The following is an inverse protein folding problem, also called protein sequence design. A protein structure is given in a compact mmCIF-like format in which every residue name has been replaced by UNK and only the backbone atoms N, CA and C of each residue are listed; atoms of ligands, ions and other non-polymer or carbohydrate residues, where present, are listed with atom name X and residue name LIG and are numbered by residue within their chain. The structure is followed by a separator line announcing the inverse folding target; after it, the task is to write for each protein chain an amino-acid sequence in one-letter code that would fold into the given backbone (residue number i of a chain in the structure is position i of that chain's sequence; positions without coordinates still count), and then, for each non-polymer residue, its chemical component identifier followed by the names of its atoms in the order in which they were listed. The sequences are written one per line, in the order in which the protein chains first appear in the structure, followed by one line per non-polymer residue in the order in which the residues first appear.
data_IF_041003469047
#
_entry.id   IF_041003469047
#
_cell.length_a   1.000
_cell.length_b   1.000
_cell.length_c   1.000
_cell.angle_alpha   90.00
_cell.angle_beta   90.00
_cell.angle_gamma   90.00
#
_symmetry.space_group_name_H-M   'P 1'
#
loop_
_entity.id
_entity.type
_entity.pdbx_description
1 polymer ?
#
# COMPACT_ATOMS: atom_id res chain seq x y z
N UNK A 1 -3.76 -43.28 45.05
CA UNK A 1 -3.18 -43.19 44.59
C UNK A 1 -3.53 -42.29 42.82
N UNK A 2 -3.03 -40.77 43.07
CA UNK A 2 -4.19 -40.36 42.10
C UNK A 2 -3.08 -40.29 40.48
N UNK A 3 -3.50 -40.63 39.38
CA UNK A 3 -3.01 -40.22 38.31
C UNK A 3 -3.37 -39.18 37.28
N UNK A 4 -3.26 -37.73 37.57
CA UNK A 4 -3.06 -36.48 37.00
C UNK A 4 -2.05 -36.26 36.41
N UNK A 5 -2.08 -36.99 35.27
CA UNK A 5 -1.25 -36.25 34.56
C UNK A 5 -0.89 -36.08 33.08
N UNK A 6 -1.51 -36.70 32.55
CA UNK A 6 -1.70 -36.92 30.53
C UNK A 6 -2.79 -36.01 30.08
N UNK A 7 -3.27 -34.59 30.39
CA UNK A 7 -3.99 -33.69 30.04
C UNK A 7 -3.39 -32.23 29.16
N UNK A 8 -2.28 -32.71 29.04
CA UNK A 8 -1.03 -31.47 27.25
C UNK A 8 -0.50 -32.34 26.67
N UNK A 9 -0.66 -33.62 26.54
CA UNK A 9 0.03 -34.00 25.11
C UNK A 9 -1.17 -33.90 23.74
N UNK A 10 -1.85 -33.39 23.88
CA UNK A 10 -2.44 -33.82 22.85
C UNK A 10 -2.52 -32.57 21.95
N UNK A 11 -1.93 -31.06 22.17
CA UNK A 11 -1.84 -29.81 21.41
C UNK A 11 -0.68 -29.96 20.45
N UNK A 12 0.09 -30.66 20.72
CA UNK A 12 1.35 -30.96 19.52
C UNK A 12 1.10 -31.68 18.29
N UNK A 13 0.05 -31.73 17.72
CA UNK A 13 -0.16 -32.96 16.57
C UNK A 13 -1.33 -32.19 15.88
N UNK A 14 -1.20 -30.67 15.51
CA UNK A 14 -1.69 -30.65 14.25
C UNK A 14 -0.86 -30.71 13.33
N UNK A 15 -0.62 -31.62 11.89
CA UNK A 15 0.02 -31.03 10.92
C UNK A 15 -1.16 -29.24 10.35
N UNK A 16 0.87 -28.97 10.17
CA UNK A 16 0.44 -27.98 9.44
C UNK A 16 0.17 -28.23 8.13
N UNK A 17 -0.99 -28.37 7.75
CA UNK A 17 -1.94 -28.14 6.54
C UNK A 17 -1.40 -26.80 6.30
N UNK A 18 -0.82 -26.75 4.69
CA UNK A 18 -0.08 -25.58 4.22
C UNK A 18 -2.16 -24.87 3.52
N UNK A 19 -2.69 -24.72 4.58
CA UNK A 19 -3.49 -23.62 4.34
C UNK A 19 -2.97 -22.13 4.58
N UNK A 20 -2.02 -22.23 2.98
CA UNK A 20 -1.68 -20.36 3.36
C UNK A 20 -3.32 -19.71 3.10
N UNK A 21 -3.41 -19.15 4.11
CA UNK A 21 -4.28 -18.54 4.35
C UNK A 21 -4.02 -17.20 3.28
N UNK A 22 -4.87 -17.16 1.96
CA UNK A 22 -4.96 -16.23 0.67
C UNK A 22 -5.73 -15.62 1.86
N UNK A 23 -5.18 -14.37 2.35
CA UNK A 23 -5.34 -13.02 2.55
C UNK A 23 -5.61 -12.35 1.28
N UNK A 24 -6.96 -12.56 0.41
CA UNK A 24 -7.35 -12.22 -0.41
C UNK A 24 -7.71 -10.36 -0.29
N UNK A 25 -6.42 -9.87 -0.34
CA UNK A 25 -6.20 -8.64 0.11
C UNK A 25 -7.31 -8.38 -0.93
N UNK A 26 -8.46 -8.13 -0.43
CA UNK A 26 -10.00 -7.39 -0.90
C UNK A 26 -9.35 -5.89 -1.21
N UNK A 27 -8.65 -5.02 -1.81
CA UNK A 27 -8.52 -4.40 -2.69
C UNK A 27 -9.78 -3.58 -2.83
N UNK A 28 -10.52 -2.18 -2.63
CA UNK A 28 -11.96 -1.79 -2.58
C UNK A 28 -11.44 -1.79 -4.00
N UNK A 29 -12.48 -2.27 -4.88
CA UNK A 29 -12.26 -2.43 -6.51
C UNK A 29 -12.24 -0.32 -6.50
N UNK A 30 -11.59 -0.09 -7.46
CA UNK A 30 -11.10 0.95 -7.42
C UNK A 30 -11.75 1.54 -8.24
N UNK A 31 -12.95 2.64 -7.77
CA UNK A 31 -13.76 3.62 -9.03
C UNK A 31 -13.40 4.02 -10.06
N UNK A 32 -11.86 4.34 -10.15
CA UNK A 32 -11.21 5.53 -10.89
C UNK A 32 -9.95 4.97 -10.70
N UNK A 33 -9.58 4.59 -12.09
CA UNK A 33 -7.68 4.78 -12.33
C UNK A 33 -6.83 6.13 -11.84
N UNK A 34 -5.96 5.41 -11.65
CA UNK A 34 -4.35 6.54 -11.09
C UNK A 34 -4.21 6.94 -12.16
N UNK A 35 -4.07 8.52 -11.82
CA UNK A 35 -3.56 9.49 -12.52
C UNK A 35 -2.22 9.68 -12.59
N UNK A 36 -1.29 10.13 -13.65
CA UNK A 36 -0.19 10.25 -13.77
C UNK A 36 0.06 11.75 -13.92
N UNK A 37 1.23 12.42 -12.62
CA UNK A 37 2.07 13.18 -12.93
C UNK A 37 3.43 13.20 -13.52
N UNK A 38 3.77 13.75 -13.84
CA UNK A 38 5.45 14.18 -14.01
C UNK A 38 5.94 15.16 -13.08
N UNK A 39 7.44 14.93 -12.79
CA UNK A 39 7.61 16.39 -11.89
C UNK A 39 9.28 17.10 -12.65
N UNK A 40 8.42 18.43 -12.47
CA UNK A 40 9.37 19.24 -13.77
C UNK A 40 10.45 19.93 -12.63
N UNK A 41 10.13 19.85 -11.55
CA UNK A 41 11.68 20.54 -11.06
C UNK A 41 12.84 19.84 -11.13
N UNK A 42 13.97 20.38 -10.47
CA UNK A 42 15.43 20.71 -10.69
C UNK A 42 16.01 19.42 -9.24
N UNK A 43 14.91 19.13 -8.46
CA UNK A 43 15.34 18.34 -7.29
C UNK A 43 14.70 17.13 -6.94
N UNK A 44 15.21 16.21 -5.86
CA UNK A 44 14.07 15.26 -5.53
C UNK A 44 12.86 15.86 -5.03
N UNK A 45 11.49 15.45 -4.84
CA UNK A 45 10.28 15.76 -4.01
C UNK A 45 9.53 14.41 -3.63
N UNK A 46 9.12 15.04 -2.57
CA UNK A 46 8.15 13.77 -1.90
C UNK A 46 6.99 14.47 -1.41
N UNK A 47 5.93 14.16 -1.75
CA UNK A 47 4.39 14.47 -1.77
C UNK A 47 3.20 13.82 -1.25
N UNK A 48 2.69 13.83 0.26
CA UNK A 48 2.38 13.30 1.03
C UNK A 48 0.44 13.39 -0.03
N UNK A 49 -0.46 12.85 -0.09
CA UNK A 49 -1.32 12.63 -0.58
C UNK A 49 -2.15 13.15 0.34
N UNK A 50 -3.48 14.36 0.15
CA UNK A 50 -4.15 14.82 0.84
C UNK A 50 -5.52 14.02 1.53
N UNK A 51 -5.97 12.84 0.45
CA UNK A 51 -7.03 11.86 0.92
C UNK A 51 -6.66 10.56 1.48
N UNK A 52 -5.65 10.15 0.33
CA UNK A 52 -4.89 8.61 0.56
C UNK A 52 -3.99 8.57 2.01
N UNK A 53 -2.94 9.75 1.99
CA UNK A 53 -2.37 9.85 2.88
C UNK A 53 -0.92 9.14 2.49
N UNK A 54 -1.06 8.47 1.05
CA UNK A 54 -0.01 7.66 0.28
C UNK A 54 1.21 8.73 0.04
N UNK A 55 2.25 8.67 0.44
CA UNK A 55 3.93 9.09 -0.14
C UNK A 55 4.28 8.59 -1.59
N UNK A 56 4.30 9.85 -2.13
CA UNK A 56 4.60 9.99 -4.03
C UNK A 56 5.81 10.41 -4.37
N UNK A 57 6.58 9.72 -4.29
CA UNK A 57 8.65 10.13 -4.66
C UNK A 57 8.84 10.93 -5.35
N UNK A 58 9.25 11.26 -6.07
CA UNK A 58 9.87 11.77 -7.56
C UNK A 58 11.52 12.05 -7.36
N UNK A 59 12.25 11.36 -7.94
CA UNK A 59 14.06 11.31 -7.77
C UNK A 59 14.51 12.36 -8.65
N UNK A 60 14.01 12.39 -9.87
CA UNK A 60 14.55 13.79 -10.45
C UNK A 60 13.49 14.66 -11.79
N UNK A 61 14.16 15.52 -12.04
CA UNK A 61 13.11 15.96 -13.44
C UNK A 61 12.47 14.68 -14.36
N UNK A 62 11.28 14.58 -14.92
CA UNK A 62 10.61 13.85 -15.73
C UNK A 62 10.68 12.69 -15.29
N UNK A 63 10.30 12.57 -13.62
CA UNK A 63 10.13 11.54 -13.54
C UNK A 63 9.17 11.12 -12.70
N UNK A 64 7.83 10.06 -13.18
CA UNK A 64 6.06 9.94 -12.99
C UNK A 64 6.16 9.05 -12.20
N UNK A 65 5.41 9.66 -11.55
CA UNK A 65 4.01 8.94 -9.98
C UNK A 65 2.61 8.61 -10.81
N UNK A 66 2.02 7.29 -10.48
CA UNK A 66 0.57 6.99 -10.58
C UNK A 66 0.13 7.48 -9.15
N UNK A 67 -0.76 8.60 -9.20
CA UNK A 67 -1.41 9.03 -8.31
C UNK A 67 -2.79 8.50 -7.72
N UNK A 68 -3.34 8.24 -6.61
CA UNK A 68 -4.93 8.09 -6.66
C UNK A 68 -5.58 9.12 -7.20
N UNK A 69 -6.45 8.85 -7.81
CA UNK A 69 -7.41 9.93 -8.33
C UNK A 69 -7.92 11.04 -7.16
N UNK A 70 -8.18 10.70 -6.44
CA UNK A 70 -8.66 11.20 -5.03
C UNK A 70 -7.80 11.99 -4.45
N UNK A 71 -6.70 12.23 -4.97
CA UNK A 71 -5.35 12.99 -4.19
C UNK A 71 -4.88 13.47 -5.30
N UNK A 72 -5.55 13.88 -6.58
CA UNK A 72 -5.00 14.57 -8.14
C UNK A 72 -5.75 15.84 -7.60
N UNK A 73 -6.40 16.30 -6.86
CA UNK A 73 -6.44 18.14 -6.91
C UNK A 73 -5.55 18.88 -6.25
N UNK A 74 -4.57 17.43 -4.73
CA UNK A 74 -3.81 18.39 -4.28
C UNK A 74 -2.71 18.47 -5.22
N UNK A 75 -2.50 17.04 -5.80
CA UNK A 75 -0.96 17.32 -6.85
C UNK A 75 -1.45 18.63 -8.01
N UNK A 76 -2.41 18.83 -8.09
CA UNK A 76 -2.97 20.08 -9.60
C UNK A 76 -1.75 21.31 -8.66
N UNK A 77 -1.74 21.68 -7.76
CA UNK A 77 -2.00 23.14 -6.70
C UNK A 77 -0.29 23.00 -6.87
N UNK A 78 0.56 22.09 -6.70
CA UNK A 78 2.02 21.74 -7.10
C UNK A 78 2.68 22.53 -8.56
N UNK A 79 3.18 23.56 -8.53
CA UNK A 79 3.93 24.35 -9.51
C UNK A 79 4.83 23.28 -10.32
N UNK A 80 5.23 21.95 -9.51
CA UNK A 80 6.96 21.71 -9.85
C UNK A 80 5.89 19.72 -10.67
N UNK A 81 4.49 19.85 -10.42
CA UNK A 81 3.92 18.91 -10.98
C UNK A 81 3.18 19.35 -12.27
N UNK A 82 2.91 18.22 -13.60
CA UNK A 82 2.55 18.22 -14.63
C UNK A 82 1.71 16.79 -14.64
N UNK A 83 0.31 17.11 -15.18
CA UNK A 83 -0.34 16.28 -15.69
C UNK A 83 0.10 15.79 -16.45
N UNK A 84 -0.29 14.27 -16.62
CA UNK A 84 -0.09 13.71 -18.14
C UNK A 84 -0.93 13.25 -18.78
#
# INVERSE_FOLDING_TARGET
MCNCGNKRSTLNSQPLSDQTAMIVNRQPLKMWPDISFEYIGNTGLTVKGNVTGKLYRYDKKGDTAFIDYRDASGMMRLSLLKRK
#
